data_IF_621660062895
#
_entry.id   IF_621660062895
#
_cell.length_a   1.000
_cell.length_b   1.000
_cell.length_c   1.000
_cell.angle_alpha   90.00
_cell.angle_beta   90.00
_cell.angle_gamma   90.00
#
_symmetry.space_group_name_H-M   'P 1'
#
loop_
_entity.id
_entity.type
_entity.pdbx_description
1 polymer ?
#
# COMPACT_ATOMS: atom_id res chain seq x y z
N UNK A 1 -49.96 14.06 -5.15
CA UNK A 1 -48.53 14.81 -4.59
C UNK A 1 -48.44 15.10 -6.46
N UNK A 2 -47.65 16.66 -7.27
CA UNK A 2 -48.26 16.32 -8.35
C UNK A 2 -47.03 15.85 -9.20
N UNK A 3 -47.36 14.90 -10.36
CA UNK A 3 -46.12 14.71 -11.62
C UNK A 3 -45.91 16.33 -11.98
N UNK A 4 -44.15 16.53 -11.69
CA UNK A 4 -43.56 17.47 -12.01
C UNK A 4 -43.72 16.72 -13.35
N UNK A 5 -44.00 17.81 -14.32
CA UNK A 5 -43.11 17.15 -16.08
C UNK A 5 -42.20 17.87 -16.32
N UNK A 6 -41.45 17.29 -16.42
CA UNK A 6 -40.28 17.68 -16.63
C UNK A 6 -40.13 17.95 -18.11
N UNK A 7 -39.72 19.17 -18.77
CA UNK A 7 -39.77 19.53 -20.46
C UNK A 7 -38.98 18.96 -20.96
N UNK A 8 -40.08 18.48 -21.91
CA UNK A 8 -39.68 17.74 -23.37
C UNK A 8 -37.79 17.69 -23.52
N UNK A 9 -37.37 19.12 -23.77
CA UNK A 9 -35.75 19.60 -24.01
C UNK A 9 -35.00 18.89 -22.56
N UNK A 10 -35.19 18.69 -21.46
CA UNK A 10 -34.78 18.08 -20.40
C UNK A 10 -34.30 16.60 -20.59
N UNK A 11 -35.37 16.29 -20.73
CA UNK A 11 -35.26 14.51 -21.14
C UNK A 11 -34.48 13.99 -22.62
N UNK A 12 -34.51 15.01 -23.71
CA UNK A 12 -33.91 14.63 -24.67
C UNK A 12 -32.59 15.17 -24.50
N UNK A 13 -32.29 16.11 -24.03
CA UNK A 13 -30.35 16.10 -23.12
C UNK A 13 -30.26 15.24 -22.37
N UNK A 14 -30.68 14.51 -21.39
CA UNK A 14 -30.36 13.46 -20.65
C UNK A 14 -30.41 12.33 -21.23
N UNK A 15 -31.13 12.12 -22.12
CA UNK A 15 -30.91 10.46 -23.09
C UNK A 15 -30.03 11.05 -24.04
N UNK A 16 -29.49 12.28 -24.23
CA UNK A 16 -28.32 11.85 -25.12
C UNK A 16 -26.60 12.16 -24.57
N UNK A 17 -26.90 12.13 -23.33
CA UNK A 17 -26.02 11.94 -22.87
C UNK A 17 -25.95 10.53 -22.07
N UNK A 18 -26.46 9.91 -21.46
CA UNK A 18 -26.62 8.44 -20.99
C UNK A 18 -26.55 7.60 -22.55
N UNK A 19 -26.66 7.80 -23.69
CA UNK A 19 -26.37 7.00 -24.59
C UNK A 19 -25.26 7.17 -24.87
N UNK A 20 -24.34 8.23 -24.47
CA UNK A 20 -23.17 8.69 -25.10
C UNK A 20 -22.28 8.11 -23.93
N UNK A 21 -22.13 8.07 -22.78
CA UNK A 21 -22.00 7.50 -21.74
C UNK A 21 -22.11 6.09 -21.82
N UNK A 22 -23.12 5.29 -22.13
CA UNK A 22 -23.25 4.26 -22.33
C UNK A 22 -22.26 3.38 -23.52
N UNK A 23 -22.42 4.48 -24.89
CA UNK A 23 -21.36 4.02 -25.70
C UNK A 23 -19.76 4.33 -25.85
N UNK A 24 -19.30 5.91 -25.10
CA UNK A 24 -17.85 5.55 -25.11
C UNK A 24 -18.02 6.04 -23.92
N UNK A 25 -18.29 6.00 -22.52
CA UNK A 25 -17.85 6.17 -21.40
C UNK A 25 -16.53 5.36 -21.34
N UNK A 26 -15.98 4.01 -21.42
CA UNK A 26 -14.84 3.07 -21.35
C UNK A 26 -14.10 3.60 -21.57
N UNK A 27 -14.28 4.13 -22.72
CA UNK A 27 -12.47 4.56 -23.77
C UNK A 27 -12.65 6.11 -23.28
N UNK A 28 -13.56 7.32 -23.16
CA UNK A 28 -13.59 8.05 -21.96
C UNK A 28 -12.69 8.09 -20.38
N UNK A 29 -13.51 7.07 -19.65
CA UNK A 29 -12.77 6.94 -18.69
C UNK A 29 -11.05 6.70 -18.77
N UNK A 30 -11.24 5.75 -19.64
CA UNK A 30 -9.52 5.10 -19.85
C UNK A 30 -8.58 6.34 -19.97
N UNK A 31 -9.18 7.01 -21.15
CA UNK A 31 -8.47 8.66 -21.67
C UNK A 31 -8.75 9.32 -20.26
N UNK A 32 -9.34 9.62 -20.14
CA UNK A 32 -9.07 10.83 -18.27
C UNK A 32 -8.54 10.14 -17.26
N UNK A 33 -8.24 8.88 -17.17
CA UNK A 33 -7.72 8.08 -16.60
C UNK A 33 -6.54 8.21 -16.50
N UNK A 34 -5.51 8.32 -17.87
CA UNK A 34 -4.65 8.50 -18.29
C UNK A 34 -3.85 9.47 -18.81
N UNK A 35 -4.42 10.69 -18.61
CA UNK A 35 -4.55 12.24 -18.56
C UNK A 35 -4.14 12.34 -17.14
N UNK A 36 -4.85 12.00 -16.08
CA UNK A 36 -4.94 11.97 -15.03
C UNK A 36 -3.33 11.57 -14.67
N UNK A 37 -3.07 10.47 -14.93
CA UNK A 37 -1.52 9.65 -14.69
C UNK A 37 -0.23 10.32 -15.05
N UNK A 38 -0.87 11.10 -16.77
CA UNK A 38 0.45 11.93 -17.29
C UNK A 38 0.28 13.05 -16.11
N UNK A 39 -0.67 13.41 -16.09
CA UNK A 39 -0.38 15.05 -15.07
C UNK A 39 0.18 14.95 -13.43
N UNK A 40 -0.01 13.20 -13.04
CA UNK A 40 0.59 12.77 -11.93
C UNK A 40 2.16 13.27 -12.08
N UNK A 41 2.72 12.47 -13.20
CA UNK A 41 3.89 12.37 -13.89
C UNK A 41 4.60 13.40 -14.01
N UNK A 42 3.84 14.56 -15.08
CA UNK A 42 4.34 15.41 -14.99
C UNK A 42 4.38 16.84 -13.67
N UNK A 43 3.97 16.69 -12.95
CA UNK A 43 4.32 17.60 -11.73
C UNK A 43 5.27 16.87 -10.86
N UNK A 44 5.20 15.72 -10.89
CA UNK A 44 6.27 15.06 -9.77
C UNK A 44 7.68 14.67 -10.64
N UNK A 45 7.67 15.30 -11.78
CA UNK A 45 8.79 15.25 -12.58
C UNK A 45 9.61 16.50 -12.59
N UNK A 46 8.78 17.75 -12.35
CA UNK A 46 9.57 19.29 -12.20
C UNK A 46 10.79 19.53 -11.31
N UNK A 47 10.95 18.60 -10.40
CA UNK A 47 12.53 19.19 -9.76
C UNK A 47 13.49 18.17 -10.25
N UNK A 48 13.01 17.40 -11.30
CA UNK A 48 14.83 16.35 -12.34
C UNK A 48 15.04 17.56 -13.33
N UNK A 49 13.59 17.99 -13.96
CA UNK A 49 13.80 19.31 -15.16
C UNK A 49 14.82 20.53 -13.54
N UNK A 50 13.92 20.65 -13.42
CA UNK A 50 14.27 22.03 -12.93
C UNK A 50 16.37 22.00 -12.34
N UNK A 51 16.51 21.30 -12.10
CA UNK A 51 17.97 20.49 -11.49
C UNK A 51 18.56 20.12 -12.97
N UNK A 52 18.46 19.79 -13.80
CA UNK A 52 18.43 19.45 -15.09
C UNK A 52 19.06 20.81 -16.21
N UNK A 53 17.82 21.92 -16.27
CA UNK A 53 18.04 22.62 -16.66
C UNK A 53 18.48 23.81 -16.23
N UNK A 54 18.70 23.84 -14.88
CA UNK A 54 20.07 25.07 -14.20
C UNK A 54 21.06 24.87 -14.66
N UNK A 55 21.38 23.31 -14.91
CA UNK A 55 23.02 22.71 -15.19
C UNK A 55 23.60 22.24 -14.13
N UNK A 56 22.71 22.12 -12.80
CA UNK A 56 23.52 21.91 -11.79
C UNK A 56 23.29 20.21 -11.71
N UNK A 57 22.63 19.50 -12.30
CA UNK A 57 22.53 18.28 -12.04
C UNK A 57 23.79 17.88 -13.30
N UNK A 58 23.91 18.39 -14.05
CA UNK A 58 25.45 18.14 -14.98
C UNK A 58 26.88 18.12 -14.40
N UNK A 59 26.57 19.59 -13.30
CA UNK A 59 27.94 19.33 -13.29
C UNK A 59 27.78 18.89 -11.33
N UNK A 60 27.12 18.45 -10.86
CA UNK A 60 26.95 17.90 -9.63
C UNK A 60 25.83 16.47 -9.89
N UNK A 61 26.01 15.54 -10.19
CA UNK A 61 25.13 14.40 -10.28
C UNK A 61 23.81 13.74 -9.45
N UNK A 62 24.70 14.00 -8.35
CA UNK A 62 24.37 13.84 -6.92
C UNK A 62 23.45 14.72 -6.56
N UNK A 63 22.81 15.82 -7.32
CA UNK A 63 21.84 16.79 -7.14
C UNK A 63 20.59 16.48 -7.23
N UNK A 64 20.71 15.24 -8.55
CA UNK A 64 19.30 14.65 -9.31
C UNK A 64 18.56 13.96 -8.20
N UNK A 65 19.41 13.73 -6.91
CA UNK A 65 18.52 13.08 -5.73
C UNK A 65 18.12 13.60 -4.84
N UNK A 66 16.89 13.19 -4.60
CA UNK A 66 16.69 14.34 -3.05
C UNK A 66 16.30 13.95 -1.81
N UNK A 67 16.70 14.64 -0.71
CA UNK A 67 17.00 14.60 0.61
C UNK A 67 18.04 13.17 0.79
N UNK A 68 18.62 12.74 2.00
CA UNK A 68 19.47 11.67 2.12
C UNK A 68 18.97 10.34 1.98
N UNK A 69 17.56 10.00 2.19
CA UNK A 69 17.72 8.67 2.17
C UNK A 69 17.82 7.57 1.01
N UNK A 70 17.56 8.45 -0.26
CA UNK A 70 17.87 7.84 -2.25
C UNK A 70 19.64 7.23 -1.92
N UNK A 71 20.36 8.18 -1.40
CA UNK A 71 21.63 7.68 -1.31
C UNK A 71 22.06 6.11 -1.02
N UNK A 72 21.20 5.88 0.01
CA UNK A 72 21.88 3.96 0.46
C UNK A 72 20.97 3.31 -0.22
N UNK A 73 20.07 3.72 -1.17
CA UNK A 73 19.27 3.09 -2.59
C UNK A 73 20.35 3.06 -3.86
N UNK A 74 20.99 4.02 -4.05
CA UNK A 74 21.77 4.15 -5.17
C UNK A 74 23.33 3.31 -4.95
N UNK A 75 23.78 3.06 -3.17
CA UNK A 75 24.83 2.36 -3.39
C UNK A 75 24.50 1.00 -3.14
N UNK A 76 23.04 0.71 -2.75
CA UNK A 76 22.97 -1.05 -3.05
C UNK A 76 22.41 -1.12 -4.20
N UNK A 77 22.21 -0.65 -5.06
CA UNK A 77 21.93 -1.04 -6.30
C UNK A 77 23.18 -0.88 -7.53
N UNK A 78 23.84 -0.08 -7.38
CA UNK A 78 25.34 0.10 -7.72
C UNK A 78 26.07 -0.96 -7.29
N UNK A 79 26.00 -1.35 -6.05
CA UNK A 79 27.07 -2.87 -5.35
C UNK A 79 26.05 -3.60 -6.62
N UNK A 80 25.33 -4.20 -6.40
CA UNK A 80 24.43 -5.02 -7.55
C UNK A 80 24.95 -5.13 -8.46
N UNK A 81 25.25 -4.28 -9.80
CA UNK A 81 25.66 -3.62 -10.49
C UNK A 81 26.73 -4.15 -11.01
N UNK A 82 27.66 -4.03 -9.76
CA UNK A 82 28.94 -3.99 -9.99
C UNK A 82 29.49 -5.54 -9.78
N UNK A 83 28.56 -6.28 -9.13
CA UNK A 83 29.12 -7.49 -8.24
C UNK A 83 28.31 -8.62 -8.46
N UNK A 84 27.37 -8.16 -9.31
CA UNK A 84 25.94 -9.20 -9.32
C UNK A 84 25.12 -8.99 -8.53
N UNK A 85 23.55 -9.68 -9.41
CA UNK A 85 22.77 -9.34 -8.61
C UNK A 85 22.17 -10.21 -7.02
N UNK A 86 23.24 -11.42 -7.32
CA UNK A 86 23.56 -12.59 -5.60
C UNK A 86 24.71 -12.11 -4.96
N UNK A 87 24.97 -11.06 -4.99
CA UNK A 87 25.61 -10.58 -3.72
C UNK A 87 24.83 -9.53 -2.49
N UNK A 88 23.74 -9.28 -3.21
CA UNK A 88 23.15 -9.28 -1.86
C UNK A 88 23.03 -9.76 -0.90
N UNK A 89 23.07 -11.08 -1.10
CA UNK A 89 22.91 -12.44 -0.06
C UNK A 89 24.16 -12.22 0.87
N UNK A 90 25.87 -11.43 0.37
CA UNK A 90 27.24 -11.19 1.22
C UNK A 90 26.80 -9.79 1.57
N UNK A 91 25.86 -9.02 1.91
CA UNK A 91 25.64 -7.38 2.04
C UNK A 91 25.56 -7.64 3.80
N UNK A 92 26.65 -8.30 4.44
CA UNK A 92 25.95 -9.25 5.87
C UNK A 92 26.85 -8.19 6.86
N UNK A 93 27.27 -8.22 7.99
CA UNK A 93 28.28 -7.34 8.47
C UNK A 93 29.42 -8.06 8.79
N UNK A 94 29.81 -9.48 8.12
CA UNK A 94 30.96 -10.21 7.96
C UNK A 94 32.10 -9.26 6.46
N UNK A 95 30.97 -8.64 5.88
CA UNK A 95 31.89 -7.84 4.90
C UNK A 95 32.05 -6.43 4.44
N UNK A 96 33.26 -6.26 4.37
CA UNK A 96 34.21 -5.31 4.87
C UNK A 96 33.13 -3.93 3.98
N UNK A 97 32.99 -4.15 2.68
CA UNK A 97 31.86 -3.27 1.99
C UNK A 97 30.88 -2.45 2.65
N UNK A 98 30.41 -3.40 3.67
CA UNK A 98 29.31 -2.92 4.58
C UNK A 98 30.23 -2.14 5.76
N UNK A 99 31.13 -2.46 6.03
CA UNK A 99 31.69 -1.66 6.99
C UNK A 99 32.07 -0.37 6.95
N UNK A 100 32.00 0.59 5.74
CA UNK A 100 31.67 2.21 5.70
C UNK A 100 30.93 2.24 6.32
N UNK A 101 29.33 1.92 6.93
CA UNK A 101 28.29 1.64 7.33
C UNK A 101 28.38 1.24 8.92
N UNK A 102 28.10 2.26 9.78
CA UNK A 102 27.92 1.96 11.12
C UNK A 102 29.60 1.45 11.90
N UNK A 103 31.10 2.47 11.40
CA UNK A 103 31.80 1.52 11.55
C UNK A 103 31.85 1.76 13.27
N UNK A 104 32.82 0.68 14.03
CA UNK A 104 33.43 -0.43 13.98
C UNK A 104 32.49 -1.59 13.50
N UNK A 105 31.14 -1.95 13.73
CA UNK A 105 30.29 -2.39 13.74
C UNK A 105 29.89 -3.14 12.56
N UNK A 106 30.08 -2.40 11.66
CA UNK A 106 29.48 -2.94 10.11
C UNK A 106 27.85 -2.67 10.03
N UNK A 107 27.56 -2.53 8.80
CA UNK A 107 26.20 -3.46 8.41
C UNK A 107 25.50 -4.41 8.03
N UNK A 108 24.18 -4.96 8.76
CA UNK A 108 23.77 -6.55 7.46
C UNK A 108 22.49 -5.36 6.81
N UNK A 109 22.86 -5.93 5.21
CA UNK A 109 21.71 -4.81 4.85
C UNK A 109 20.58 -6.08 4.75
N UNK A 110 21.09 -7.44 4.51
CA UNK A 110 20.16 -8.23 4.23
C UNK A 110 19.26 -8.81 5.79
N UNK A 111 19.35 -8.42 6.86
CA UNK A 111 18.64 -8.46 8.24
C UNK A 111 18.52 -6.75 8.60
N UNK A 112 18.56 -5.64 7.42
CA UNK A 112 18.37 -4.73 8.09
C UNK A 112 17.13 -3.71 6.97
N UNK A 113 17.41 -4.48 5.83
CA UNK A 113 16.71 -3.98 4.35
C UNK A 113 16.00 -4.71 4.14
N UNK A 114 14.64 -4.50 3.22
CA UNK A 114 13.84 -5.51 2.28
C UNK A 114 14.43 -5.41 0.99
N UNK A 115 14.94 -6.33 0.33
CA UNK A 115 15.48 -6.52 -1.03
C UNK A 115 14.61 -6.20 -2.09
N UNK A 116 13.20 -6.21 -2.11
CA UNK A 116 12.35 -6.21 -3.46
C UNK A 116 12.94 -4.40 -4.08
N UNK A 117 12.18 -3.30 -3.36
CA UNK A 117 12.79 -2.67 -3.99
C UNK A 117 13.88 -2.02 -4.47
N UNK A 118 15.01 -2.80 -3.89
CA UNK A 118 16.42 -2.56 -4.42
C UNK A 118 16.39 -3.45 -6.19
N UNK A 119 16.01 -4.14 -5.73
CA UNK A 119 15.82 -5.50 -7.37
C UNK A 119 14.79 -4.88 -8.10
N UNK A 120 14.07 -4.28 -7.79
CA UNK A 120 13.08 -3.56 -9.28
C UNK A 120 13.92 -2.37 -9.79
N UNK A 121 14.59 -2.02 -8.53
CA UNK A 121 15.67 -0.66 -9.37
C UNK A 121 16.48 -1.21 -9.87
N UNK A 122 16.93 -2.37 -9.43
CA UNK A 122 18.31 -2.68 -9.93
C UNK A 122 18.01 -3.67 -11.66
N UNK A 123 16.32 -4.33 -11.41
CA UNK A 123 16.27 -4.65 -13.18
C UNK A 123 15.71 -3.66 -14.18
N UNK A 124 15.43 -2.90 -13.17
CA UNK A 124 14.83 -1.71 -14.33
C UNK A 124 15.87 -0.95 -14.91
N UNK A 125 17.21 -0.81 -14.15
CA UNK A 125 18.37 0.08 -14.47
C UNK A 125 18.40 -0.99 -15.51
N UNK A 126 18.98 -2.37 -15.60
CA UNK A 126 19.42 -3.53 -16.63
C UNK A 126 18.64 -2.88 -17.91
N UNK A 127 17.81 -2.49 -17.96
CA UNK A 127 16.61 -2.46 -18.97
C UNK A 127 17.21 -0.37 -19.55
N UNK A 128 17.42 0.25 -18.55
CA UNK A 128 17.62 1.56 -18.54
C UNK A 128 18.85 2.09 -18.94
N UNK A 129 20.04 1.46 -18.58
CA UNK A 129 21.08 1.71 -18.86
C UNK A 129 21.25 1.18 -20.93
N UNK A 130 20.66 0.53 -21.37
CA UNK A 130 20.53 0.42 -22.74
C UNK A 130 20.18 1.24 -23.40
N UNK A 131 19.13 2.86 -22.81
CA UNK A 131 19.41 3.76 -22.85
C UNK A 131 19.55 4.86 -23.34
N UNK A 132 21.13 4.33 -22.53
CA UNK A 132 22.00 5.39 -21.89
C UNK A 132 21.88 5.93 -20.73
N UNK A 133 20.59 5.97 -20.00
CA UNK A 133 20.59 6.50 -18.48
C UNK A 133 21.42 5.69 -17.80
N UNK A 134 22.10 6.83 -17.12
CA UNK A 134 23.00 6.56 -15.80
C UNK A 134 22.18 6.46 -14.72
N UNK A 135 22.71 5.73 -13.33
CA UNK A 135 21.99 5.46 -12.68
C UNK A 135 21.47 5.94 -11.71
N UNK A 136 22.13 7.65 -11.28
CA UNK A 136 21.17 8.24 -10.73
C UNK A 136 19.96 9.19 -11.60
N UNK A 137 20.24 9.09 -12.96
CA UNK A 137 18.97 9.37 -13.21
C UNK A 137 17.84 8.65 -14.26
N UNK A 138 18.42 7.29 -13.50
CA UNK A 138 17.04 6.42 -13.76
C UNK A 138 16.34 6.31 -12.59
N UNK A 139 17.26 6.51 -11.42
CA UNK A 139 16.69 6.34 -9.77
C UNK A 139 15.99 7.47 -9.60
N UNK A 140 16.18 9.05 -10.66
CA UNK A 140 15.44 10.21 -9.63
C UNK A 140 13.80 9.88 -10.78
N UNK A 141 13.52 9.54 -11.95
CA UNK A 141 12.74 9.26 -12.43
C UNK A 141 11.74 8.22 -11.84
N UNK A 142 12.27 6.85 -11.50
CA UNK A 142 11.56 6.21 -10.92
C UNK A 142 9.97 6.50 -10.13
N UNK A 143 10.53 7.43 -8.75
CA UNK A 143 9.33 7.55 -8.18
C UNK A 143 7.89 8.42 -8.58
N UNK A 144 8.25 9.50 -9.65
CA UNK A 144 7.57 9.59 -10.71
C UNK A 144 6.56 8.89 -11.66
N UNK A 145 7.08 8.25 -12.27
CA UNK A 145 6.38 6.74 -12.63
C UNK A 145 5.85 6.04 -11.98
N UNK A 146 6.19 5.93 -10.50
CA UNK A 146 5.60 5.12 -9.86
C UNK A 146 3.87 5.90 -9.10
N UNK A 147 4.64 7.24 -8.92
CA UNK A 147 3.50 8.15 -9.01
C UNK A 147 2.14 8.06 -10.24
N UNK A 148 2.95 8.02 -11.14
CA UNK A 148 1.66 8.24 -12.35
C UNK A 148 0.76 6.35 -12.53
N UNK A 149 1.88 5.74 -12.10
CA UNK A 149 1.00 4.31 -12.31
C UNK A 149 -0.08 4.23 -10.62
N UNK A 150 0.21 4.96 -9.95
CA UNK A 150 -0.64 4.54 -8.47
C UNK A 150 -1.96 5.69 -8.98
N UNK A 151 -2.31 6.39 -9.70
CA UNK A 151 -3.39 7.04 -10.27
C UNK A 151 -3.95 6.26 -10.78
N UNK A 152 -3.39 5.38 -11.41
CA UNK A 152 -4.04 4.15 -12.77
C UNK A 152 -5.16 3.48 -11.18
N UNK A 153 -3.81 2.56 -10.55
CA UNK A 153 -4.11 1.95 -9.30
C UNK A 153 -5.54 2.30 -8.35
N UNK A 154 -5.50 3.76 -8.09
CA UNK A 154 -6.62 4.61 -7.48
C UNK A 154 -7.89 4.30 -8.57
N UNK A 155 -7.86 4.64 -9.95
CA UNK A 155 -8.95 4.77 -10.78
C UNK A 155 -9.64 2.87 -10.54
N UNK A 156 -8.78 2.23 -10.47
CA UNK A 156 -9.49 1.14 -10.78
C UNK A 156 -9.89 0.49 -8.98
N UNK A 157 -8.99 0.75 -8.23
CA UNK A 157 -9.78 0.54 -6.95
C UNK A 157 -11.26 1.22 -6.82
N UNK A 158 -11.09 2.35 -6.85
CA UNK A 158 -12.77 3.44 -6.91
C UNK A 158 -13.58 2.69 -8.04
N UNK A 159 -13.08 2.40 -8.89
CA UNK A 159 -14.06 1.57 -10.10
C UNK A 159 -15.14 0.18 -9.45
N UNK A 160 -14.01 -0.54 -8.82
CA UNK A 160 -14.31 -1.71 -8.16
C UNK A 160 -14.74 -1.51 -7.23
N UNK A 161 -14.50 -0.77 -6.26
CA UNK A 161 -15.55 -0.17 -4.96
C UNK A 161 -16.93 0.12 -5.58
N UNK A 162 -16.89 1.21 -6.20
CA UNK A 162 -18.14 1.93 -6.55
C UNK A 162 -18.91 1.56 -8.32
N UNK A 163 -18.55 0.86 -8.91
CA UNK A 163 -19.40 0.64 -10.40
C UNK A 163 -19.16 2.06 -10.69
N UNK A 164 -18.68 3.53 -10.36
CA UNK A 164 -19.10 4.42 -11.11
C UNK A 164 -17.63 5.18 -11.91
N UNK A 165 -18.04 5.03 -13.34
CA UNK A 165 -16.99 5.74 -13.64
C UNK A 165 -16.05 7.09 -13.49
N UNK A 166 -17.24 7.58 -12.98
CA UNK A 166 -17.30 8.88 -12.70
C UNK A 166 -16.26 9.38 -11.69
N UNK A 167 -17.06 8.55 -10.48
CA UNK A 167 -15.92 8.48 -9.28
C UNK A 167 -14.53 7.99 -9.85
N UNK A 168 -14.30 6.84 -10.48
CA UNK A 168 -13.14 6.70 -11.13
C UNK A 168 -12.11 7.59 -11.53
N UNK A 169 -12.45 8.56 -12.46
CA UNK A 169 -11.60 9.80 -13.12
C UNK A 169 -11.61 10.62 -11.82
N UNK A 170 -12.63 11.28 -11.19
CA UNK A 170 -12.15 12.25 -9.68
C UNK A 170 -11.33 11.29 -9.17
N UNK A 171 -11.27 10.21 -8.23
CA UNK A 171 -10.26 10.09 -7.54
C UNK A 171 -9.21 9.75 -7.98
N UNK A 172 -8.69 9.70 -9.66
CA UNK A 172 -7.64 9.65 -9.88
C UNK A 172 -6.98 10.91 -10.36
N UNK A 173 -7.53 11.78 -10.46
CA UNK A 173 -7.78 13.24 -11.00
C UNK A 173 -7.35 14.03 -9.71
N UNK A 174 -7.71 13.74 -8.12
CA UNK A 174 -7.53 13.86 -6.81
C UNK A 174 -6.14 13.99 -6.31
N UNK A 175 -6.17 12.62 -7.08
CA UNK A 175 -4.99 11.95 -6.00
C UNK A 175 -3.76 12.34 -6.96
N UNK A 176 -3.52 12.68 -8.60
CA UNK A 176 -2.85 13.08 -9.47
C UNK A 176 -2.61 14.99 -8.95
N UNK A 177 -3.42 15.76 -8.70
CA UNK A 177 -3.09 16.90 -7.58
C UNK A 177 -2.45 16.79 -6.61
N UNK A 178 -2.63 15.68 -5.86
CA UNK A 178 -2.48 15.54 -4.79
C UNK A 178 -0.80 15.75 -4.28
N UNK A 179 -0.14 16.76 -3.70
CA UNK A 179 1.26 16.83 -3.26
C UNK A 179 1.98 15.48 -2.36
N UNK A 180 2.59 14.33 -3.01
CA UNK A 180 2.89 13.18 -2.42
C UNK A 180 4.39 13.53 -2.67
N UNK A 181 5.10 13.90 -1.47
CA UNK A 181 6.51 14.41 -1.54
C UNK A 181 7.17 13.01 -1.60
N UNK A 182 6.51 11.64 -1.41
CA UNK A 182 7.20 10.50 -1.70
C UNK A 182 7.27 9.94 -2.76
N UNK A 183 6.68 10.43 -3.87
CA UNK A 183 6.77 10.28 -4.97
C UNK A 183 7.01 11.25 -6.43
N UNK A 184 8.14 12.48 -5.88
CA UNK A 184 8.22 13.43 -6.29
C UNK A 184 9.77 12.52 -6.93
N UNK A 185 10.38 13.38 -8.20
CA UNK A 185 11.99 13.16 -8.43
C UNK A 185 12.50 13.00 -7.92
N UNK A 186 13.47 12.44 -7.62
CA UNK A 186 15.17 12.42 -6.54
C UNK A 186 14.28 11.44 -5.09
N UNK A 187 13.29 11.52 -5.28
CA UNK A 187 13.22 10.66 -3.47
C UNK A 187 12.99 9.14 -3.57
N UNK A 188 13.81 8.61 -4.23
CA UNK A 188 13.72 6.93 -4.37
C UNK A 188 13.46 6.39 -3.07
N UNK A 189 12.72 5.54 -2.34
CA UNK A 189 12.82 5.54 -1.28
C UNK A 189 11.65 4.16 -1.55
N UNK A 190 11.42 3.18 -0.28
CA UNK A 190 10.86 2.05 -0.03
C UNK A 190 9.53 2.24 -0.19
N UNK A 191 9.15 3.70 0.62
CA UNK A 191 7.94 4.26 0.89
C UNK A 191 7.28 4.61 -0.53
N UNK A 192 8.18 4.70 -1.76
CA UNK A 192 7.08 5.22 -3.12
C UNK A 192 6.58 4.15 -3.66
N UNK A 193 7.61 3.07 -3.38
CA UNK A 193 6.96 1.68 -3.99
C UNK A 193 6.19 0.72 -3.08
N UNK A 194 5.69 1.84 -1.99
CA UNK A 194 4.67 1.07 -1.14
C UNK A 194 3.48 1.65 -1.16
N UNK A 195 3.76 3.05 -1.36
CA UNK A 195 2.15 4.01 -1.69
C UNK A 195 1.78 3.28 -3.29
N UNK A 196 2.36 3.24 -4.35
CA UNK A 196 2.63 2.54 -5.43
C UNK A 196 1.83 1.11 -5.11
N UNK A 197 1.98 0.69 -5.27
CA UNK A 197 1.50 -1.28 -5.05
C UNK A 197 0.39 -0.94 -4.09
N UNK A 198 0.09 -0.18 -2.89
CA UNK A 198 -1.22 -0.43 -2.26
C UNK A 198 -2.31 -0.31 -2.34
N UNK A 199 -2.91 0.74 -4.05
CA UNK A 199 -4.06 0.63 -4.50
C UNK A 199 -4.38 -0.86 -5.16
N UNK A 200 -3.37 -1.32 -6.37
CA UNK A 200 -3.50 -2.60 -6.82
C UNK A 200 -3.75 -3.90 -6.29
N UNK A 201 -3.32 -4.38 -4.96
CA UNK A 201 -3.05 -5.14 -3.75
C UNK A 201 -5.03 -4.96 -3.81
N UNK A 202 -5.41 -3.60 -2.56
CA UNK A 202 -6.73 -3.79 -2.20
C UNK A 202 -7.16 -3.85 -3.33
N UNK A 203 -7.40 -3.46 -4.71
CA UNK A 203 -7.92 -3.53 -5.92
C UNK A 203 -8.27 -5.05 -6.36
N UNK A 204 -7.06 -5.83 -6.35
CA UNK A 204 -7.59 -7.31 -6.31
C UNK A 204 -8.47 -8.17 -5.51
N UNK A 205 -7.63 -7.70 -4.24
CA UNK A 205 -8.72 -8.08 -3.08
C UNK A 205 -10.02 -7.98 -3.15
N UNK A 206 -10.40 -6.61 -3.41
CA UNK A 206 -12.15 -6.34 -3.29
C UNK A 206 -12.59 -7.01 -4.89
N UNK A 207 -11.91 -7.40 -6.04
CA UNK A 207 -12.09 -7.89 -6.57
C UNK A 207 -12.30 -9.58 -6.66
N UNK A 208 -11.19 -10.02 -6.26
CA UNK A 208 -11.51 -11.30 -5.33
C UNK A 208 -12.55 -11.84 -4.72
N UNK A 209 -13.39 -11.06 -3.78
CA UNK A 209 -14.27 -10.93 -3.07
C UNK A 209 -15.57 -10.78 -4.12
N UNK A 210 -15.63 -10.08 -5.00
CA UNK A 210 -16.90 -9.68 -5.79
C UNK A 210 -17.05 -10.74 -6.86
N UNK A 211 -15.84 -11.00 -7.54
CA UNK A 211 -16.15 -12.50 -8.25
C UNK A 211 -15.45 -13.47 -7.87
N UNK A 212 -15.22 -13.90 -6.91
CA UNK A 212 -15.03 -14.97 -5.77
C UNK A 212 -14.12 -15.99 -7.01
N UNK A 213 -13.32 -15.69 -7.94
CA UNK A 213 -12.51 -16.27 -8.79
C UNK A 213 -10.86 -16.61 -8.25
N UNK A 214 -10.45 -18.08 -8.12
CA UNK A 214 -9.30 -18.35 -7.63
C UNK A 214 -7.99 -17.58 -8.28
N UNK A 215 -7.80 -17.14 -9.10
CA UNK A 215 -7.33 -16.08 -9.75
C UNK A 215 -6.69 -14.79 -9.25
N UNK A 216 -7.78 -14.33 -9.15
CA UNK A 216 -7.86 -12.87 -8.53
C UNK A 216 -6.96 -13.38 -7.07
N UNK A 217 -7.56 -14.32 -6.57
CA UNK A 217 -6.66 -14.17 -4.83
C UNK A 217 -5.50 -14.34 -5.01
N UNK A 218 -4.92 -15.41 -6.19
CA UNK A 218 -3.33 -15.84 -6.40
C UNK A 218 -3.11 -14.45 -6.81
N UNK A 219 -3.35 -13.59 -7.46
CA UNK A 219 -3.00 -12.47 -8.16
C UNK A 219 -2.73 -11.42 -7.14
N UNK A 220 -3.57 -11.54 -5.85
CA UNK A 220 -3.64 -10.48 -4.46
C UNK A 220 -2.29 -10.92 -3.81
N UNK A 221 -2.38 -12.47 -3.48
CA UNK A 221 -1.12 -12.93 -2.70
C UNK A 221 -0.15 -12.70 -3.10
N UNK A 222 0.12 -12.79 -4.63
CA UNK A 222 1.77 -12.20 -5.35
C UNK A 222 1.84 -10.98 -5.23
N UNK A 223 0.98 -9.93 -5.49
CA UNK A 223 1.35 -8.55 -5.89
C UNK A 223 1.94 -8.04 -3.94
N UNK A 224 0.89 -9.03 -3.12
CA UNK A 224 1.00 -8.55 -1.62
C UNK A 224 2.59 -9.31 -1.02
N UNK A 225 2.84 -10.31 -1.27
CA UNK A 225 3.84 -10.85 -1.43
C UNK A 225 5.01 -10.17 -1.68
N UNK A 226 5.26 -9.84 -2.97
CA UNK A 226 5.95 -8.83 -3.74
C UNK A 226 5.80 -7.79 -2.34
N UNK A 227 5.33 -6.98 -2.22
CA UNK A 227 4.85 -5.69 -1.22
C UNK A 227 5.39 -5.95 0.16
N UNK A 228 5.53 -7.11 0.62
CA UNK A 228 5.92 -7.92 1.69
C UNK A 228 7.75 -7.10 1.46
N UNK A 229 7.86 -7.72 0.28
CA UNK A 229 9.38 -7.27 0.01
C UNK A 229 10.06 -5.95 -0.30
N UNK A 230 9.13 -5.16 -0.59
CA UNK A 230 9.48 -4.00 -1.26
C UNK A 230 9.45 -2.88 0.33
N UNK A 231 8.79 -2.81 1.47
CA UNK A 231 8.40 -1.75 2.81
C UNK A 231 7.74 -2.41 4.11
N UNK A 232 8.13 -2.22 4.70
CA UNK A 232 8.42 -2.47 6.02
C UNK A 232 6.89 -2.25 6.96
N UNK A 233 6.24 -1.04 6.26
CA UNK A 233 5.22 -0.50 6.33
C UNK A 233 3.88 -1.35 5.46
N UNK A 234 4.49 -2.43 5.25
CA UNK A 234 3.08 -3.67 4.30
C UNK A 234 2.01 -3.41 4.91
N UNK A 235 1.80 -3.06 6.40
CA UNK A 235 0.37 -3.17 6.89
C UNK A 235 -0.51 -1.70 6.58
N UNK A 236 0.04 -1.05 5.74
CA UNK A 236 -0.44 0.03 5.04
C UNK A 236 -1.46 -0.46 3.61
N UNK A 237 -1.31 -2.13 3.19
CA UNK A 237 -1.54 -3.14 2.28
C UNK A 237 -2.60 -3.96 2.59
N UNK A 238 -1.74 -4.76 3.81
CA UNK A 238 -2.27 -5.76 4.80
C UNK A 238 -3.42 -5.65 5.64
N UNK A 239 -3.28 -4.76 6.50
CA UNK A 239 -4.48 -4.23 7.16
C UNK A 239 -6.07 -4.25 6.70
N UNK A 240 -6.15 -3.61 5.40
CA UNK A 240 -7.85 -3.37 4.53
C UNK A 240 -7.87 -4.79 4.51
N UNK A 241 -7.40 -5.95 4.24
CA UNK A 241 -6.99 -7.34 3.73
C UNK A 241 -8.13 -7.95 5.19
N UNK A 242 -6.81 -7.74 6.13
CA UNK A 242 -6.96 -8.64 7.15
C UNK A 242 -8.14 -8.03 7.96
N UNK A 243 -8.75 -7.01 8.23
CA UNK A 243 -9.61 -6.33 8.61
C UNK A 243 -11.12 -6.95 7.82
N UNK A 244 -11.21 -7.13 6.11
CA UNK A 244 -12.32 -7.77 5.68
C UNK A 244 -12.27 -9.48 6.16
N UNK A 245 -11.35 -9.94 6.27
CA UNK A 245 -11.20 -11.42 6.63
C UNK A 245 -11.97 -11.51 7.89
N UNK A 246 -11.44 -10.79 9.27
CA UNK A 246 -11.92 -10.44 10.47
C UNK A 246 -13.91 -10.05 10.80
N UNK A 247 -14.28 -8.92 9.32
CA UNK A 247 -15.23 -8.56 8.99
C UNK A 247 -16.59 -9.36 8.36
N UNK A 248 -16.14 -10.22 7.61
CA UNK A 248 -17.17 -11.27 6.72
C UNK A 248 -17.63 -11.65 8.30
N UNK A 249 -17.35 -12.75 8.72
CA UNK A 249 -18.42 -13.38 10.09
C UNK A 249 -19.37 -12.57 10.69
N UNK A 250 -19.32 -11.14 10.80
CA UNK A 250 -19.74 -10.39 11.34
C UNK A 250 -21.28 -10.26 10.80
N UNK A 251 -20.79 -9.46 9.10
CA UNK A 251 -21.96 -9.58 8.17
C UNK A 251 -22.19 -10.29 7.64
N UNK A 252 -22.15 -11.34 7.22
CA UNK A 252 -22.33 -12.37 6.78
C UNK A 252 -22.92 -13.56 7.30
N UNK A 253 -24.05 -14.11 7.11
CA UNK A 253 -24.76 -15.51 7.54
C UNK A 253 -23.75 -16.83 6.83
N UNK A 254 -22.80 -17.12 7.28
CA UNK A 254 -21.81 -18.26 6.49
C UNK A 254 -22.10 -19.50 6.47
N UNK A 255 -23.39 -19.90 7.31
CA UNK A 255 -23.89 -21.04 6.94
C UNK A 255 -25.14 -21.16 5.86
N UNK A 256 -25.28 -19.83 5.74
CA UNK A 256 -26.44 -19.71 3.84
C UNK A 256 -25.46 -19.29 3.16
N UNK A 257 -24.77 -18.73 2.98
CA UNK A 257 -23.09 -18.12 2.22
C UNK A 257 -22.49 -19.54 1.22
N UNK A 258 -23.21 -19.75 0.10
CA UNK A 258 -22.77 -20.77 -0.53
C UNK A 258 -20.87 -20.57 -0.90
N UNK A 259 -20.79 -19.54 -1.15
CA UNK A 259 -19.09 -19.29 -1.05
C UNK A 259 -18.55 -18.63 -0.25
N UNK A 260 -18.79 -19.45 1.38
CA UNK A 260 -18.38 -19.18 2.35
C UNK A 260 -17.34 -20.37 2.44
N UNK A 261 -17.41 -21.53 2.46
CA UNK A 261 -16.71 -22.32 2.24
C UNK A 261 -15.44 -22.22 1.64
N UNK A 262 -15.59 -21.62 -0.24
CA UNK A 262 -14.65 -21.51 -0.94
C UNK A 262 -13.58 -20.19 -0.14
N UNK A 263 -14.31 -19.09 0.46
CA UNK A 263 -13.39 -18.06 1.27
C UNK A 263 -12.25 -18.46 1.90
N UNK A 264 -12.64 -19.53 2.84
CA UNK A 264 -11.87 -20.48 3.95
C UNK A 264 -10.37 -20.84 2.71
N UNK A 265 -10.48 -21.75 1.78
CA UNK A 265 -9.64 -22.11 0.97
C UNK A 265 -8.93 -20.50 0.40
N UNK A 266 -9.70 -20.01 -0.06
CA UNK A 266 -8.93 -18.47 -1.11
C UNK A 266 -7.96 -17.61 -0.71
N UNK A 267 -8.94 -17.19 0.84
CA UNK A 267 -8.29 -16.77 2.05
C UNK A 267 -6.45 -17.50 2.42
N UNK A 268 -6.87 -18.28 2.81
CA UNK A 268 -5.84 -19.31 3.18
C UNK A 268 -4.50 -18.81 2.22
N UNK A 269 -4.77 -19.11 0.53
CA UNK A 269 -4.50 -19.14 -0.74
C UNK A 269 -3.21 -17.17 -0.30
N UNK A 270 -4.25 -16.58 -0.07
CA UNK A 270 -4.36 -15.12 0.20
C UNK A 270 -3.17 -14.69 0.95
N UNK A 271 -3.03 -15.57 2.23
CA UNK A 271 -2.15 -15.31 3.59
C UNK A 271 -0.78 -16.01 3.37
N UNK A 272 -1.04 -17.47 2.40
CA UNK A 272 0.39 -18.44 2.59
C UNK A 272 1.11 -17.85 2.31
N UNK A 273 0.82 -17.05 0.50
CA UNK A 273 2.22 -17.01 -0.66
C UNK A 273 2.86 -16.08 0.39
N UNK A 274 2.22 -14.67 0.79
CA UNK A 274 3.27 -13.64 1.65
C UNK A 274 3.89 -13.98 2.71
N UNK A 275 3.56 -15.17 3.22
CA UNK A 275 4.04 -15.27 4.99
C UNK A 275 5.06 -16.70 4.52
N UNK A 276 5.15 -17.15 3.28
CA UNK A 276 6.26 -18.40 2.67
C UNK A 276 7.40 -16.93 2.25
N UNK A 277 6.88 -16.25 1.63
CA UNK A 277 7.96 -15.08 1.21
C UNK A 277 8.55 -14.46 2.31
N UNK A 278 8.32 -14.27 3.19
CA UNK A 278 8.80 -13.21 4.20
C UNK A 278 9.60 -14.35 4.83
N UNK A 279 8.78 -15.47 5.13
CA UNK A 279 9.92 -16.82 5.49
C UNK A 279 11.05 -16.94 5.07
N UNK A 280 11.20 -16.34 4.03
CA UNK A 280 12.67 -16.40 3.15
C UNK A 280 13.30 -15.43 3.57
N UNK A 281 12.88 -14.17 3.50
CA UNK A 281 13.78 -13.23 3.82
C UNK A 281 14.49 -13.05 5.07
N UNK A 282 15.70 -12.80 5.28
CA UNK A 282 16.63 -12.86 6.86
C UNK A 282 15.91 -11.29 7.67
N UNK A 283 15.30 -10.23 6.86
CA UNK A 283 14.41 -8.99 7.60
C UNK A 283 13.96 -9.61 8.55
N UNK A 284 12.86 -10.68 7.92
CA UNK A 284 11.60 -11.09 9.22
C UNK A 284 11.88 -12.00 9.78
N UNK A 285 13.22 -12.84 10.02
CA UNK A 285 13.65 -13.53 10.54
C UNK A 285 13.39 -13.67 12.00
N UNK A 286 12.60 -14.48 13.25
CA UNK A 286 12.30 -14.08 14.53
C UNK A 286 11.15 -13.08 14.59
N UNK A 287 10.82 -11.99 13.91
CA UNK A 287 9.53 -10.58 13.64
C UNK A 287 8.42 -11.23 13.18
N UNK A 288 8.22 -12.45 12.59
CA UNK A 288 6.86 -13.39 12.32
C UNK A 288 6.67 -13.76 13.13
N UNK A 289 6.96 -14.66 14.11
CA UNK A 289 6.79 -15.08 15.49
C UNK A 289 6.37 -14.38 16.60
N UNK A 290 7.34 -13.08 16.99
CA UNK A 290 7.38 -12.77 18.25
C UNK A 290 6.52 -11.25 18.35
N UNK A 291 5.69 -11.33 17.25
CA UNK A 291 4.28 -9.71 17.07
C UNK A 291 4.08 -8.76 15.61
N UNK A 292 5.02 -9.69 14.94
CA UNK A 292 5.19 -9.01 13.63
C UNK A 292 3.58 -9.14 13.02
N UNK A 293 3.45 -8.64 11.99
CA UNK A 293 2.91 -8.42 11.04
C UNK A 293 2.31 -10.26 10.04
N UNK A 294 3.46 -11.21 10.30
CA UNK A 294 2.85 -12.84 10.34
C UNK A 294 2.09 -12.93 11.29
N UNK A 295 2.11 -12.41 12.40
CA UNK A 295 1.01 -13.01 13.41
C UNK A 295 -0.62 -12.29 13.30
N UNK A 296 -0.68 -11.26 12.39
CA UNK A 296 -1.79 -10.50 12.11
C UNK A 296 -2.02 -11.35 10.72
N UNK A 297 -1.52 -11.41 9.79
CA UNK A 297 -2.18 -12.78 8.97
C UNK A 297 -2.69 -13.97 9.42
N UNK A 298 -1.58 -14.70 10.43
CA UNK A 298 -2.54 -15.95 10.96
C UNK A 298 -3.29 -15.54 11.93
N UNK A 299 -3.51 -14.91 12.52
CA UNK A 299 -4.61 -14.25 13.47
C UNK A 299 -6.06 -13.93 12.55
N UNK A 300 -6.03 -13.15 11.92
CA UNK A 300 -7.11 -12.68 10.88
C UNK A 300 -7.74 -13.82 10.13
N UNK A 301 -7.01 -15.00 9.62
CA UNK A 301 -7.29 -16.22 9.36
C UNK A 301 -8.07 -17.11 9.96
N UNK A 302 -6.96 -17.21 10.97
CA UNK A 302 -7.91 -18.60 12.01
C UNK A 302 -9.58 -17.62 13.02
N UNK A 303 -9.10 -16.33 13.36
CA UNK A 303 -10.71 -15.87 13.50
C UNK A 303 -11.66 -15.65 12.15
N UNK A 304 -11.26 -15.73 10.75
CA UNK A 304 -11.91 -16.41 9.34
C UNK A 304 -12.82 -17.32 9.97
N UNK A 305 -11.79 -18.49 10.36
CA UNK A 305 -12.00 -20.22 10.66
C UNK A 305 -12.98 -20.12 11.39
N UNK A 306 -12.69 -19.63 12.37
CA UNK A 306 -13.51 -19.74 13.85
C UNK A 306 -15.03 -19.29 13.57
N UNK A 307 -15.04 -18.37 13.19
CA UNK A 307 -16.26 -17.72 12.59
C UNK A 307 -17.45 -18.12 11.52
N UNK A 308 -16.10 -19.08 11.14
CA UNK A 308 -16.64 -19.97 9.60
C UNK A 308 -17.66 -21.71 10.55
N UNK A 309 -16.58 -21.74 11.82
CA UNK A 309 -17.09 -22.46 12.36
C UNK A 309 -18.16 -22.38 13.49
N UNK A 310 -18.22 -21.23 14.10
CA UNK A 310 -19.45 -21.16 14.84
C UNK A 310 -20.68 -20.74 13.91
N UNK A 311 -20.59 -20.06 12.92
CA UNK A 311 -21.94 -20.56 12.15
C UNK A 311 -22.09 -21.74 11.48
N UNK A 312 -21.59 -22.75 11.48
CA UNK A 312 -21.82 -24.14 11.04
C UNK A 312 -22.34 -25.01 11.97
N UNK A 313 -21.79 -24.54 13.38
CA UNK A 313 -22.67 -25.28 14.48
C UNK A 313 -23.44 -24.34 15.70
N UNK A 314 -23.33 -23.12 15.69
CA UNK A 314 -24.89 -22.29 16.40
C UNK A 314 -25.59 -22.06 15.42
N UNK A 315 -26.77 -21.40 15.75
CA UNK A 315 -27.59 -20.52 14.98
C UNK A 315 -27.06 -19.81 14.98
N UNK A 316 -27.61 -18.70 13.81
CA UNK A 316 -27.11 -17.21 13.60
C UNK A 316 -26.58 -16.38 14.27
N UNK A 317 -27.62 -16.17 15.67
CA UNK A 317 -27.30 -15.33 16.42
C UNK A 317 -26.79 -15.54 17.18
N UNK A 318 -26.80 -17.07 17.58
CA UNK A 318 -25.46 -17.81 18.75
C UNK A 318 -23.96 -17.48 18.17
N UNK A 319 -24.18 -17.65 16.99
CA UNK A 319 -23.08 -17.50 15.87
C UNK A 319 -21.83 -16.23 16.29
N UNK A 320 -23.23 -14.90 16.30
CA UNK A 320 -22.67 -13.61 16.04
C UNK A 320 -22.38 -13.28 17.40
N UNK A 321 -22.88 -13.54 18.39
CA UNK A 321 -22.73 -13.47 20.04
C UNK A 321 -21.11 -13.91 20.39
N UNK A 322 -20.92 -15.39 19.88
CA UNK A 322 -19.97 -16.35 19.75
C UNK A 322 -18.62 -15.06 18.97
N UNK A 323 -18.71 -14.94 18.40
CA UNK A 323 -17.63 -14.11 17.29
C UNK A 323 -17.33 -12.98 17.83
N UNK A 324 -18.48 -12.28 18.47
CA UNK A 324 -18.47 -11.00 19.17
C UNK A 324 -18.05 -11.18 20.13
N UNK A 325 -18.15 -11.76 21.29
CA UNK A 325 -17.58 -12.33 22.40
C UNK A 325 -15.66 -12.79 22.06
N UNK A 326 -15.47 -13.40 21.19
CA UNK A 326 -13.93 -13.80 20.85
C UNK A 326 -13.21 -12.78 20.04
N UNK A 327 -14.30 -11.56 19.49
CA UNK A 327 -13.34 -10.87 18.92
C UNK A 327 -12.76 -9.86 20.15
N UNK A 328 -13.96 -9.45 21.14
CA UNK A 328 -13.69 -8.86 21.98
C UNK A 328 -12.46 -9.18 22.60
N UNK A 329 -12.77 -10.71 23.25
CA UNK A 329 -11.25 -11.23 24.18
C UNK A 329 -9.70 -10.97 23.57
N UNK A 330 -10.01 -11.23 22.39
CA UNK A 330 -8.56 -11.07 21.45
C UNK A 330 -8.10 -9.89 21.53
N UNK A 331 -8.80 -8.57 21.36
CA UNK A 331 -8.89 -7.24 21.43
C UNK A 331 -8.91 -6.82 22.73
N UNK A 332 -9.15 -6.96 24.12
CA UNK A 332 -8.96 -6.66 25.34
C UNK A 332 -7.46 -7.53 25.41
N UNK A 333 -7.34 -8.86 25.39
CA UNK A 333 -6.08 -9.43 25.66
C UNK A 333 -5.11 -8.77 24.98
N UNK A 334 -5.23 -8.43 23.76
CA UNK A 334 -4.15 -7.84 23.17
C UNK A 334 -3.62 -6.55 23.53
N UNK A 335 -4.40 -5.43 24.28
CA UNK A 335 -4.39 -4.94 24.65
C UNK A 335 -3.98 -4.71 26.03
N UNK A 336 -4.14 -5.82 26.63
CA UNK A 336 -3.96 -5.92 27.88
C UNK A 336 -2.37 -6.62 28.35
N UNK A 337 -2.21 -7.41 27.39
CA UNK A 337 -0.21 -7.86 26.61
C UNK A 337 0.33 -5.96 26.54
N UNK A 338 -0.37 -4.96 25.85
CA UNK A 338 0.58 -4.35 25.70
C UNK A 338 0.86 -3.09 26.47
N UNK A 339 -0.11 -3.01 27.63
CA UNK A 339 -0.25 -1.85 28.38
C UNK A 339 0.14 -2.76 29.66
N UNK A 340 -0.66 -3.29 30.11
CA UNK A 340 -0.47 -4.33 31.72
C UNK A 340 0.79 -5.15 31.94
N UNK A 341 0.44 -5.91 30.92
CA UNK A 341 1.91 -7.38 30.91
C UNK A 341 3.17 -6.74 30.15
N UNK A 342 2.76 -6.13 29.21
CA UNK A 342 4.26 -5.34 28.52
C UNK A 342 4.68 -6.75 28.14
N UNK A 343 3.83 -7.50 27.67
CA UNK A 343 4.26 -8.90 26.63
C UNK A 343 4.68 -8.45 25.27
N UNK A 344 4.14 -7.83 25.03
CA UNK A 344 4.30 -6.78 23.32
C UNK A 344 4.68 -5.31 23.46
N UNK A 345 5.72 -5.71 22.97
CA UNK A 345 6.77 -4.03 23.19
C UNK A 345 6.11 -3.39 21.92
N UNK A 346 5.69 -2.55 21.74
CA UNK A 346 5.26 -1.80 20.45
C UNK A 346 6.63 -1.00 20.10
N UNK A 347 7.06 -1.30 18.73
CA UNK A 347 8.48 -0.62 17.61
C UNK A 347 8.18 0.71 18.42
N UNK A 348 9.11 1.63 18.66
CA UNK A 348 9.11 2.88 18.65
C UNK A 348 8.29 3.73 17.71
N UNK A 349 8.37 3.44 16.32
CA UNK A 349 7.63 4.00 15.42
C UNK A 349 5.89 3.33 15.49
N UNK A 350 5.85 2.50 15.76
CA UNK A 350 4.38 2.13 16.17
C UNK A 350 3.51 2.58 17.44
N UNK A 351 4.69 2.80 18.18
CA UNK A 351 4.51 3.59 19.73
C UNK A 351 3.94 5.10 19.39
N UNK A 352 4.21 5.58 18.89
CA UNK A 352 4.60 6.87 18.04
C UNK A 352 2.88 7.12 17.05
N UNK A 353 2.38 6.14 16.17
CA UNK A 353 1.56 6.38 15.93
C UNK A 353 0.23 5.99 16.94
N UNK A 354 0.70 5.19 17.75
CA UNK A 354 -0.94 4.79 18.94
C UNK A 354 -0.61 6.19 20.10
N UNK A 355 -0.17 7.09 19.71
CA UNK A 355 0.24 8.16 20.72
C UNK A 355 0.44 8.06 21.87
N UNK A 356 1.43 7.09 21.77
CA UNK A 356 2.80 6.43 23.15
C UNK A 356 3.82 7.36 22.85
N UNK A 357 4.23 8.29 23.73
CA UNK A 357 5.63 9.18 23.22
C UNK A 357 6.87 8.27 23.93
N UNK A 358 7.60 7.34 23.64
CA UNK A 358 8.59 6.74 23.97
C UNK A 358 9.22 7.84 24.12
N UNK A 359 10.06 8.47 24.65
CA UNK A 359 11.31 9.48 25.00
C UNK A 359 13.15 9.06 23.87
N UNK A 360 13.77 9.74 23.73
CA UNK A 360 14.40 8.85 23.03
C UNK A 360 14.78 9.73 21.37
N UNK A 361 15.95 8.95 20.45
CA UNK A 361 15.65 9.51 18.91
C UNK A 361 14.46 9.68 17.83
N UNK A 362 13.62 8.88 18.11
CA UNK A 362 12.50 8.95 17.13
C UNK A 362 11.45 10.03 17.79
N UNK A 363 11.75 10.69 18.83
CA UNK A 363 11.09 11.98 19.19
C UNK A 363 12.17 13.48 18.38
N UNK A 364 13.29 12.92 18.05
CA UNK A 364 14.45 14.03 17.33
C UNK A 364 13.55 13.88 15.79
N UNK A 365 13.01 13.18 15.14
CA UNK A 365 12.70 13.44 14.23
C UNK A 365 11.63 14.11 13.77
N UNK A 366 11.48 15.51 12.71
CA UNK A 366 10.45 15.93 12.48
C UNK A 366 9.51 15.57 12.05
N UNK A 367 9.22 14.36 11.21
CA UNK A 367 8.07 14.08 10.72
C UNK A 367 7.13 12.64 11.63
N UNK A 368 8.10 12.78 12.83
CA UNK A 368 7.06 11.75 14.05
C UNK A 368 6.71 12.96 15.17
N UNK A 369 6.65 14.51 14.71
CA UNK A 369 5.97 15.48 15.37
C UNK A 369 4.47 15.43 14.96
N UNK A 370 3.86 16.01 16.06
CA UNK A 370 2.63 15.82 15.81
C UNK A 370 2.11 17.01 14.41
N UNK A 371 1.18 17.19 13.57
CA UNK A 371 0.66 17.87 12.69
C UNK A 371 0.52 19.37 13.89
N UNK A 372 1.11 20.41 14.44
CA UNK A 372 1.25 21.08 15.62
C UNK A 372 0.41 22.32 14.33
N UNK A 373 0.42 22.15 13.07
CA UNK A 373 -0.42 23.53 12.50
C UNK A 373 -1.55 22.99 11.14
N UNK A 374 -2.03 22.20 11.57
CA UNK A 374 -3.87 22.03 11.22
C UNK A 374 -4.69 22.89 11.86
N UNK A 375 -5.18 23.81 10.82
CA UNK A 375 -5.98 24.50 11.61
C UNK A 375 -7.33 24.15 12.12
N UNK A 376 -8.35 24.37 12.82
CA UNK A 376 -9.76 23.11 13.03
C UNK A 376 -10.31 23.23 11.29
N UNK A 377 -10.27 24.20 10.96
CA UNK A 377 -10.55 24.13 8.90
C UNK A 377 -10.07 22.78 8.34
N UNK A 378 -9.38 22.97 8.33
CA UNK A 378 -8.12 21.93 8.07
C UNK A 378 -8.86 20.49 8.40
N UNK A 379 -8.67 19.90 9.83
CA UNK A 379 -8.94 18.90 10.25
C UNK A 379 -10.59 18.83 10.22
N UNK A 380 -11.46 19.42 9.73
CA UNK A 380 -13.07 19.43 9.43
C UNK A 380 -12.78 19.47 8.07
N UNK A 381 -12.18 19.91 7.28
CA UNK A 381 -11.99 19.75 5.60
C UNK A 381 -11.87 18.45 5.00
N UNK A 382 -10.18 17.66 6.25
CA UNK A 382 -10.17 16.29 5.66
C UNK A 382 -10.99 15.08 6.19
N UNK A 383 -11.99 15.95 7.57
CA UNK A 383 -13.01 14.48 8.22
C UNK A 383 -14.15 14.69 7.42
N UNK A 384 -14.69 15.77 6.63
CA UNK A 384 -15.44 15.66 5.75
C UNK A 384 -15.41 15.42 4.22
N UNK A 385 -13.82 15.25 3.45
CA UNK A 385 -13.86 14.70 2.77
C UNK A 385 -13.82 13.33 2.71
N UNK A 386 -12.86 12.85 4.17
CA UNK A 386 -13.24 11.13 4.26
C UNK A 386 -14.63 10.55 4.81
N UNK A 387 -15.30 11.31 5.16
CA UNK A 387 -16.89 11.57 5.51
C UNK A 387 -17.86 11.33 4.57
N UNK A 388 -17.70 12.24 3.75
CA UNK A 388 -18.69 12.16 2.40
C UNK A 388 -17.94 12.01 1.43
N UNK A 389 -16.69 11.59 1.14
CA UNK A 389 -15.87 10.87 0.30
C UNK A 389 -16.28 9.48 -0.23
N UNK A 390 -16.62 8.89 1.13
CA UNK A 390 -17.31 7.26 1.12
C UNK A 390 -18.65 7.30 0.81
N UNK A 391 -19.45 6.57 -0.46
CA UNK A 391 -20.63 7.02 -0.49
C UNK A 391 -21.18 5.72 -0.12
N UNK A 392 -21.50 5.69 1.01
CA UNK A 392 -22.21 4.57 2.29
C UNK A 392 -23.68 4.18 1.30
N UNK A 393 -22.54 3.29 0.07
CA UNK A 393 -24.29 2.09 -0.19
C UNK A 393 -23.76 0.99 1.17
N UNK A 394 -25.32 0.77 1.26
CA UNK A 394 -25.51 0.04 1.75
C UNK A 394 -25.54 -1.72 1.44
#
# INVERSE_FOLDING_TARGET
MPRMKLGRSFTRVYYSIHTFWEKHGVLLTALLVLLASGFALFVRIQPYFNVMMSGIGVTYPEARLDELDPYINYWLVNYLDKHGPFSWFELNKNNPDTCMFWFPNCRSFTNSELPGHIYTLYLGYQVAKLFGLDLMGYMSIVPPILGALTAIGIALLIFELTNSKIASILGSWVYAMMFVSRNVAGFVVKYSFGIFIAPFVIWLHLRALKRNRLIDYVLTSILLAYASTLWAGIALTAIPILITMILIPLIKDLKKDIKAKEYLMKFGIEILIPLATMLTIPYYSGKIVRGGIGLAFLGAYVLYVAGYAFHRLLSRKHALIAYATLLTAVIALGLLSIYVFHIIKPSGKIALALGIRPGGLPETVAEYQRFVNLTPDMVLLISLAVLFGVPMVL
#
